data_IF_258291399745
#
_entry.id   IF_258291399745
#
_cell.length_a   1.000
_cell.length_b   1.000
_cell.length_c   1.000
_cell.angle_alpha   90.00
_cell.angle_beta   90.00
_cell.angle_gamma   90.00
#
_symmetry.space_group_name_H-M   'P 1'
#
loop_
_entity.id
_entity.type
_entity.pdbx_description
1 polymer ?
#
# COMPACT_ATOMS: atom_id res chain seq x y z
N UNK A 1 24.36 12.02 13.35
CA UNK A 1 24.15 10.37 13.31
C UNK A 1 24.91 9.54 12.47
N UNK A 2 25.46 8.62 13.42
CA UNK A 2 26.31 7.45 13.14
C UNK A 2 26.35 6.61 11.05
N UNK A 3 27.37 6.92 10.81
CA UNK A 3 27.72 6.48 9.32
C UNK A 3 26.48 4.81 9.47
N UNK A 4 26.75 4.01 10.12
CA UNK A 4 26.18 2.82 10.15
C UNK A 4 24.84 2.77 10.19
N UNK A 5 24.17 3.61 10.96
CA UNK A 5 22.68 3.49 11.62
C UNK A 5 22.20 4.60 10.23
N UNK A 6 23.28 5.46 9.46
CA UNK A 6 23.06 6.06 8.04
C UNK A 6 22.60 4.64 7.10
N UNK A 7 23.70 3.85 7.39
CA UNK A 7 23.25 3.00 6.27
C UNK A 7 22.59 2.28 6.09
N UNK A 8 22.02 1.41 7.65
CA UNK A 8 20.85 0.67 7.99
C UNK A 8 19.30 1.11 7.58
N UNK A 9 19.30 2.84 8.27
CA UNK A 9 18.17 3.79 7.41
C UNK A 9 17.81 3.38 6.22
N UNK A 10 18.91 3.80 5.24
CA UNK A 10 18.94 3.86 3.68
C UNK A 10 18.18 2.56 2.84
N UNK A 11 18.80 1.35 3.94
CA UNK A 11 18.27 0.09 3.07
C UNK A 11 17.44 -0.15 3.58
N UNK A 12 16.39 0.19 4.99
CA UNK A 12 14.98 -0.17 5.12
C UNK A 12 13.93 0.79 4.51
N UNK A 13 14.59 2.00 4.22
CA UNK A 13 13.70 3.29 3.34
C UNK A 13 14.09 2.84 1.63
N UNK A 14 15.23 2.03 1.36
CA UNK A 14 15.53 1.62 0.22
C UNK A 14 14.14 0.43 -0.24
N UNK A 15 14.14 -0.65 0.70
CA UNK A 15 12.85 -1.68 0.71
C UNK A 15 11.45 -1.25 0.67
N UNK A 16 11.54 -0.27 1.62
CA UNK A 16 9.93 0.42 1.41
C UNK A 16 9.59 1.13 -0.23
N UNK A 17 10.34 2.00 -0.32
CA UNK A 17 10.42 2.58 -1.69
C UNK A 17 10.66 1.72 -3.06
N UNK A 18 11.02 0.31 -2.95
CA UNK A 18 11.04 -0.98 -3.60
C UNK A 18 9.50 -1.15 -3.77
N UNK A 19 9.13 -1.59 -2.56
CA UNK A 19 7.45 -1.58 -2.48
C UNK A 19 6.38 -0.83 -2.90
N UNK A 20 6.72 0.33 -2.68
CA UNK A 20 5.86 1.34 -3.18
C UNK A 20 5.93 1.42 -4.75
N UNK A 21 7.40 1.46 -5.68
CA UNK A 21 7.57 1.72 -6.17
C UNK A 21 6.98 1.22 -7.37
N UNK A 22 5.78 0.45 -7.67
CA UNK A 22 5.20 -0.04 -8.70
C UNK A 22 3.15 0.43 -9.02
N UNK A 23 3.07 0.84 -10.53
CA UNK A 23 1.82 1.34 -10.47
C UNK A 23 1.11 0.79 -9.89
N UNK A 24 0.70 -0.44 -10.09
CA UNK A 24 -0.84 -1.02 -9.26
C UNK A 24 -0.58 -1.11 -8.20
N UNK A 25 0.73 -1.39 -7.01
CA UNK A 25 0.35 -1.32 -5.76
C UNK A 25 0.30 0.20 -5.43
N UNK A 26 0.50 1.37 -6.00
CA UNK A 26 0.37 2.63 -6.05
C UNK A 26 -1.14 3.25 -6.28
N UNK A 27 -1.71 2.75 -7.49
CA UNK A 27 -2.87 2.83 -7.39
C UNK A 27 -4.06 2.13 -6.39
N UNK A 28 -3.62 1.09 -5.93
CA UNK A 28 -4.27 -0.07 -4.68
C UNK A 28 -4.37 1.17 -3.30
N UNK A 29 -3.05 1.40 -3.11
CA UNK A 29 -2.74 2.36 -1.56
C UNK A 29 -3.28 3.65 -1.33
N UNK A 30 -3.75 4.54 -3.09
CA UNK A 30 -3.94 5.44 -3.35
C UNK A 30 -5.96 5.36 -2.93
N UNK A 31 -6.41 4.14 -3.75
CA UNK A 31 -7.83 3.58 -3.20
C UNK A 31 -7.82 3.47 -1.78
N UNK A 32 -7.30 2.59 -1.12
CA UNK A 32 -7.17 2.40 0.52
C UNK A 32 -6.69 3.91 1.16
N UNK A 33 -6.55 4.52 0.88
CA UNK A 33 -6.34 6.26 1.34
C UNK A 33 -7.52 6.60 1.29
N UNK A 34 -8.78 6.58 0.86
CA UNK A 34 -10.14 6.90 0.73
C UNK A 34 -11.16 5.83 2.03
N UNK A 35 -10.54 5.01 2.18
CA UNK A 35 -11.27 3.44 2.76
C UNK A 35 -11.03 2.46 2.41
N UNK A 36 -11.84 1.89 3.28
CA UNK A 36 -11.81 0.11 3.44
C UNK A 36 -12.39 -0.27 2.12
N UNK A 37 -11.55 -1.42 1.05
CA UNK A 37 -12.00 -1.57 0.24
C UNK A 37 -11.80 -3.30 0.13
N UNK A 38 -12.44 -4.03 -0.29
CA UNK A 38 -12.22 -6.01 -0.81
C UNK A 38 -11.95 -6.09 -2.19
N UNK A 39 -10.92 -6.94 -2.29
CA UNK A 39 -10.33 -7.08 -3.85
C UNK A 39 -10.94 -7.25 -4.78
N UNK A 40 -12.58 -7.56 -4.56
CA UNK A 40 -13.23 -7.19 -5.45
C UNK A 40 -13.74 -5.63 -6.25
N UNK A 41 -14.18 -4.85 -5.23
CA UNK A 41 -14.52 -3.49 -5.26
C UNK A 41 -12.71 -2.88 -5.90
N UNK A 42 -11.70 -3.54 -5.37
CA UNK A 42 -10.25 -2.63 -6.18
C UNK A 42 -10.28 -2.88 -7.35
N UNK A 43 -10.46 -4.41 -7.40
CA UNK A 43 -10.41 -4.47 -9.02
C UNK A 43 -11.33 -3.79 -9.92
N UNK A 44 -12.80 -3.72 -9.86
CA UNK A 44 -13.49 -3.24 -10.28
C UNK A 44 -12.77 -1.67 -10.42
N UNK A 45 -12.57 -0.81 -9.56
CA UNK A 45 -12.11 0.45 -9.69
C UNK A 45 -10.64 0.40 -10.19
N UNK A 46 -10.13 -0.55 -10.30
CA UNK A 46 -8.76 -0.17 -10.79
C UNK A 46 -8.55 -0.87 -12.37
N UNK A 47 -9.84 -1.75 -12.78
CA UNK A 47 -9.74 -2.13 -13.97
C UNK A 47 -8.36 -3.21 -14.02
N UNK A 48 -8.36 -4.09 -13.40
CA UNK A 48 -6.93 -4.77 -12.39
C UNK A 48 -7.68 -6.17 -12.51
N UNK A 49 -7.28 -7.22 -12.90
CA UNK A 49 -7.62 -8.51 -12.60
C UNK A 49 -7.37 -9.17 -10.96
N UNK A 50 -8.20 -9.80 -10.50
CA UNK A 50 -8.53 -10.43 -9.19
C UNK A 50 -6.83 -10.99 -8.36
N UNK A 51 -6.83 -11.29 -9.88
CA UNK A 51 -5.37 -12.28 -9.52
C UNK A 51 -4.11 -11.35 -9.29
N UNK A 52 -3.48 -11.09 -10.27
CA UNK A 52 -2.57 -10.27 -10.19
C UNK A 52 -2.78 -9.22 -8.36
N UNK A 53 -3.78 -8.59 -8.44
CA UNK A 53 -4.69 -7.42 -7.44
C UNK A 53 -4.16 -8.02 -5.96
N UNK A 54 -4.74 -9.92 -5.82
CA UNK A 54 -4.73 -10.46 -4.79
C UNK A 54 -3.29 -10.79 -4.52
N UNK A 55 -2.19 -11.08 -5.36
CA UNK A 55 -0.69 -11.25 -5.33
C UNK A 55 -0.10 -9.75 -4.91
N UNK A 56 -0.57 -8.70 -5.04
CA UNK A 56 0.04 -7.51 -4.54
C UNK A 56 -0.73 -7.30 -3.30
N UNK A 57 -1.34 -7.08 -3.19
CA UNK A 57 -2.60 -7.65 -1.59
C UNK A 57 -1.68 -8.35 -0.65
N UNK A 58 -1.28 -9.29 -1.32
CA UNK A 58 -0.77 -10.88 -0.48
C UNK A 58 0.99 -10.18 0.07
N UNK A 59 1.56 -9.15 -0.99
CA UNK A 59 3.09 -8.87 -0.89
C UNK A 59 2.81 -7.96 0.05
N UNK A 60 2.09 -6.67 0.27
CA UNK A 60 1.96 -5.73 0.72
C UNK A 60 1.60 -6.11 2.11
N UNK A 61 1.04 -7.11 2.39
CA UNK A 61 0.35 -7.62 3.79
C UNK A 61 1.36 -8.06 4.48
N UNK A 62 2.29 -9.51 3.93
CA UNK A 62 3.85 -9.29 4.55
C UNK A 62 4.52 -8.83 4.36
N UNK A 63 4.63 -7.27 4.05
CA UNK A 63 5.60 -6.15 4.84
C UNK A 63 5.04 -5.57 5.42
N UNK A 64 3.67 -6.05 5.99
CA UNK A 64 3.32 -5.09 6.67
C UNK A 64 2.56 -3.13 6.69
N UNK A 65 3.01 -2.79 5.19
CA UNK A 65 1.64 -2.15 4.70
C UNK A 65 -0.05 -2.28 4.59
N UNK A 66 0.13 -2.99 4.51
CA UNK A 66 -1.62 -3.54 4.55
C UNK A 66 -2.27 -4.52 5.44
N UNK A 67 -3.18 -4.22 6.15
CA UNK A 67 -3.72 -5.34 6.64
C UNK A 67 -5.27 -5.72 6.76
N UNK A 68 -5.72 -6.79 6.67
CA UNK A 68 -7.01 -7.01 6.50
C UNK A 68 -7.74 -7.27 7.94
N UNK A 69 -9.67 -6.86 7.20
CA UNK A 69 -10.44 -7.64 8.50
C UNK A 69 -11.51 -8.25 7.65
N UNK A 70 -11.94 -9.04 8.66
CA UNK A 70 -13.48 -10.08 7.58
C UNK A 70 -14.71 -9.73 8.24
N UNK A 71 -15.66 -9.44 7.48
CA UNK A 71 -16.74 -8.78 7.59
C UNK A 71 -17.82 -9.85 7.16
N UNK A 72 -18.27 -10.67 7.54
CA UNK A 72 -19.18 -11.70 7.34
C UNK A 72 -18.84 -12.98 6.06
N UNK A 73 -18.68 -12.60 4.82
CA UNK A 73 -17.86 -13.60 3.81
C UNK A 73 -16.79 -12.54 3.22
N UNK A 74 -16.68 -11.35 3.33
CA UNK A 74 -15.62 -10.89 2.59
C UNK A 74 -14.74 -10.29 3.40
N UNK A 75 -13.61 -10.09 2.31
CA UNK A 75 -12.52 -9.59 3.11
C UNK A 75 -11.92 -7.84 2.87
N UNK A 76 -11.82 -7.17 3.46
CA UNK A 76 -11.64 -6.07 3.52
C UNK A 76 -9.89 -5.80 3.68
N UNK A 77 -9.39 -4.68 3.11
CA UNK A 77 -8.00 -4.12 3.54
C UNK A 77 -8.31 -2.82 3.93
N UNK A 78 -7.04 -2.64 4.76
CA UNK A 78 -6.68 -0.86 4.99
C UNK A 78 -4.87 -0.90 4.73
N UNK A 79 -4.84 0.62 4.46
CA UNK A 79 -3.25 0.56 5.18
C UNK A 79 -2.95 0.31 6.40
N UNK A 80 -1.79 -0.41 6.75
CA UNK A 80 -1.16 -0.38 8.15
C UNK A 80 0.70 0.09 7.82
N UNK A 81 0.76 0.28 9.30
CA UNK A 81 1.97 0.92 9.85
C UNK A 81 2.04 2.69 9.56
N UNK A 82 2.72 2.90 10.69
CA UNK A 82 2.85 4.37 10.29
C UNK A 82 3.48 4.94 9.48
N UNK A 83 4.83 4.02 9.16
CA UNK A 83 5.66 4.51 8.07
C UNK A 83 5.01 4.68 6.31
N UNK A 84 4.00 3.73 6.44
CA UNK A 84 3.61 3.02 5.00
C UNK A 84 2.42 4.38 4.85
N UNK A 85 1.75 4.46 6.21
CA UNK A 85 0.50 6.27 6.38
C UNK A 85 1.39 7.25 5.73
N UNK A 86 2.53 7.64 6.57
CA UNK A 86 2.71 9.13 6.44
C UNK A 86 3.30 9.07 4.72
N UNK A 87 3.99 7.61 4.47
CA UNK A 87 4.78 7.96 3.12
C UNK A 87 3.67 8.15 1.68
N UNK A 88 2.51 6.84 1.87
CA UNK A 88 1.70 6.80 1.18
C UNK A 88 0.77 8.55 1.24
N UNK A 89 0.38 9.21 2.22
CA UNK A 89 0.19 10.16 2.38
C UNK A 89 0.34 11.94 1.67
N UNK A 90 1.85 11.44 1.81
CA UNK A 90 3.26 12.03 1.06
C UNK A 90 2.66 12.10 -0.32
N UNK A 91 2.86 10.99 -0.73
CA UNK A 91 2.52 10.42 -2.34
C UNK A 91 1.23 10.67 -3.10
N UNK A 92 -0.06 10.77 -2.46
CA UNK A 92 -1.38 11.23 -2.26
C UNK A 92 -1.59 12.33 -2.75
N UNK A 93 -0.76 13.00 -1.68
CA UNK A 93 -0.98 14.73 -1.65
C UNK A 93 -0.44 15.22 -2.51
N UNK A 94 0.88 14.54 -2.98
CA UNK A 94 1.42 15.19 -4.48
C UNK A 94 0.95 14.89 -5.73
N UNK A 95 0.03 13.86 -5.90
CA UNK A 95 0.40 13.04 -6.72
C UNK A 95 -1.55 12.65 -7.29
N UNK A 96 -2.45 12.37 -6.44
CA UNK A 96 -3.43 11.24 -6.01
C UNK A 96 -4.49 12.30 -5.91
N UNK A 97 -4.50 13.80 -5.20
CA UNK A 97 -5.18 14.69 -4.93
C UNK A 97 -5.65 15.51 -5.85
N UNK A 98 -6.74 15.48 -7.07
CA UNK A 98 -7.28 16.80 -7.68
C UNK A 98 -7.48 17.74 -6.50
N UNK A 99 -7.06 19.08 -7.21
CA UNK A 99 -7.17 20.00 -6.92
C UNK A 99 -9.33 20.27 -6.82
#
# INVERSE_FOLDING_TARGET
>A
MDLDKMKESARTATDMLKLLGHPDRLMILCQLKAGEHSVGQLAEKLDIKQSPLSQHLARMRLEGVVTRRREAQTIYYSIAGEEAIRLISVIYDLYCEDD
#
